data_IF_471201972404
#
_entry.id   IF_471201972404
#
_cell.length_a   1.000
_cell.length_b   1.000
_cell.length_c   1.000
_cell.angle_alpha   90.00
_cell.angle_beta   90.00
_cell.angle_gamma   90.00
#
_symmetry.space_group_name_H-M   'P 1'
#
loop_
_entity.id
_entity.type
_entity.pdbx_description
1 polymer ?
#
# COMPACT_ATOMS: atom_id res chain seq x y z
N UNK A 1 -2.78 4.60 38.46
CA UNK A 1 -1.99 4.74 36.77
C UNK A 1 -3.58 4.46 36.39
N UNK A 2 -4.11 6.07 35.65
CA UNK A 2 -5.25 6.22 35.58
C UNK A 2 -5.44 5.41 33.97
N UNK A 3 -6.53 4.79 33.59
CA UNK A 3 -6.41 3.96 32.14
C UNK A 3 -6.83 5.04 31.51
N UNK A 4 -5.57 5.85 30.20
CA UNK A 4 -6.15 6.83 29.31
C UNK A 4 -6.98 5.72 28.24
N UNK A 5 -8.29 6.14 28.27
CA UNK A 5 -8.84 5.36 26.93
C UNK A 5 -8.55 6.07 25.72
N UNK A 6 -7.67 5.68 25.09
CA UNK A 6 -7.00 5.95 23.82
C UNK A 6 -8.33 5.43 22.65
N UNK A 7 -9.36 6.80 22.40
CA UNK A 7 -10.31 6.77 21.42
C UNK A 7 -9.84 6.78 20.07
N UNK A 8 -8.81 5.56 19.21
CA UNK A 8 -8.55 5.67 18.32
C UNK A 8 -9.88 5.55 17.59
N UNK A 9 -9.99 6.86 17.18
CA UNK A 9 -11.20 7.24 16.05
C UNK A 9 -10.06 7.68 14.72
N UNK A 10 -10.46 6.36 13.72
CA UNK A 10 -9.85 6.82 12.27
C UNK A 10 -10.49 7.96 11.83
N UNK A 11 -10.24 8.62 11.64
CA UNK A 11 -10.59 10.08 10.99
C UNK A 11 -10.95 9.69 9.12
N UNK A 12 -12.40 9.18 9.17
CA UNK A 12 -12.96 8.65 7.86
C UNK A 12 -13.43 9.91 6.81
N UNK A 13 -12.84 11.02 7.27
CA UNK A 13 -13.03 11.80 5.78
C UNK A 13 -12.70 12.15 5.20
N UNK A 14 -12.92 12.00 3.67
CA UNK A 14 -12.02 11.66 2.91
C UNK A 14 -11.26 13.02 2.70
N UNK A 15 -10.05 13.04 1.91
CA UNK A 15 -8.94 14.05 1.41
C UNK A 15 -9.99 15.29 0.58
N UNK A 16 -9.55 16.32 0.55
CA UNK A 16 -9.95 17.49 0.03
C UNK A 16 -9.23 17.59 -1.40
N UNK A 17 -9.74 18.46 -2.04
CA UNK A 17 -9.56 19.12 -3.52
C UNK A 17 -7.94 18.65 -3.33
N UNK A 18 -7.38 20.04 -2.60
CA UNK A 18 -5.93 20.59 -2.36
C UNK A 18 -5.33 19.37 -1.71
N UNK A 19 -5.61 18.40 -0.74
CA UNK A 19 -4.98 17.24 -0.34
C UNK A 19 -4.87 16.27 -1.35
N UNK A 20 -5.31 15.81 -2.25
CA UNK A 20 -5.61 15.00 -3.37
C UNK A 20 -4.58 15.62 -4.53
N UNK A 21 -4.67 17.04 -4.73
CA UNK A 21 -3.79 17.68 -5.73
C UNK A 21 -2.09 17.60 -5.07
N UNK A 22 -2.02 17.49 -3.91
CA UNK A 22 -0.54 18.05 -3.04
C UNK A 22 -0.08 16.31 -3.06
N UNK A 23 -1.35 15.45 -2.81
CA UNK A 23 -0.15 14.01 -3.44
C UNK A 23 0.03 14.25 -4.58
N UNK A 24 -0.81 14.26 -5.75
CA UNK A 24 -0.17 13.88 -6.31
C UNK A 24 0.83 14.54 -7.36
N UNK A 25 0.99 15.86 -6.42
CA UNK A 25 2.12 16.75 -7.33
C UNK A 25 3.77 16.02 -6.32
N UNK A 26 3.14 15.28 -5.31
CA UNK A 26 4.23 14.70 -4.47
C UNK A 26 4.64 13.35 -5.25
N UNK A 27 4.07 13.05 -5.84
CA UNK A 27 4.30 11.52 -6.66
C UNK A 27 4.21 12.06 -8.05
N UNK A 28 4.76 13.43 -9.01
CA UNK A 28 4.60 13.48 -10.16
C UNK A 28 3.58 13.46 -11.27
N UNK A 29 2.48 13.16 -10.45
CA UNK A 29 1.26 13.17 -11.31
C UNK A 29 0.44 14.43 -11.75
N UNK A 30 0.62 14.67 -12.97
CA UNK A 30 -0.11 15.78 -13.71
C UNK A 30 -1.06 15.74 -14.70
N UNK A 31 -1.53 14.69 -14.69
CA UNK A 31 -2.77 14.26 -15.56
C UNK A 31 -4.10 13.76 -14.42
N UNK A 32 -5.38 14.12 -15.36
CA UNK A 32 -6.76 13.20 -14.86
C UNK A 32 -6.09 12.05 -13.96
N UNK A 33 -6.96 11.91 -12.84
CA UNK A 33 -7.55 10.33 -12.34
C UNK A 33 -8.88 9.95 -12.35
N UNK A 34 -8.87 8.73 -13.27
CA UNK A 34 -10.02 8.12 -12.87
C UNK A 34 -9.99 6.86 -12.18
N UNK A 35 -11.19 6.31 -12.24
CA UNK A 35 -11.50 5.06 -10.96
C UNK A 35 -11.11 3.70 -11.76
N UNK A 36 -10.12 3.68 -12.78
CA UNK A 36 -9.80 2.68 -13.56
C UNK A 36 -8.18 1.73 -13.36
N UNK A 37 -8.05 0.87 -14.12
CA UNK A 37 -6.74 0.18 -13.98
C UNK A 37 -5.72 1.22 -14.54
N UNK A 38 -5.64 1.79 -15.16
CA UNK A 38 -4.52 2.54 -16.03
C UNK A 38 -4.17 3.32 -14.80
N UNK A 39 -4.77 3.71 -14.22
CA UNK A 39 -5.17 5.11 -13.45
C UNK A 39 -4.77 4.81 -11.86
N UNK A 40 -5.24 3.78 -11.45
CA UNK A 40 -4.67 3.01 -10.19
C UNK A 40 -3.09 2.13 -10.64
N UNK A 41 -2.38 1.46 -11.63
CA UNK A 41 -1.40 1.21 -12.28
C UNK A 41 -0.43 2.81 -12.00
N UNK A 42 -0.77 3.62 -12.64
CA UNK A 42 -0.12 5.06 -12.84
C UNK A 42 0.28 5.52 -11.24
N UNK A 43 -0.91 5.35 -10.18
CA UNK A 43 -0.95 5.41 -9.26
C UNK A 43 -0.14 5.11 -8.63
N UNK A 44 0.06 3.81 -8.21
CA UNK A 44 0.55 2.80 -7.45
C UNK A 44 2.35 2.82 -7.82
N UNK A 45 2.68 3.10 -9.65
CA UNK A 45 4.26 3.14 -9.60
C UNK A 45 4.29 4.74 -9.57
N UNK A 46 3.82 5.45 -9.31
CA UNK A 46 4.56 6.93 -9.10
C UNK A 46 4.24 6.88 -7.59
N UNK A 47 3.65 6.32 -6.64
CA UNK A 47 4.24 6.54 -5.15
C UNK A 47 5.39 5.45 -5.03
N UNK A 48 5.57 4.63 -5.25
CA UNK A 48 6.57 3.45 -5.39
C UNK A 48 7.87 4.01 -5.40
N UNK A 49 7.78 5.09 -6.79
CA UNK A 49 9.19 5.41 -7.42
C UNK A 49 9.38 7.66 -6.69
N UNK A 50 8.42 7.72 -5.81
CA UNK A 50 8.46 9.31 -5.39
C UNK A 50 8.38 9.09 -3.85
N UNK A 51 7.85 8.21 -3.11
CA UNK A 51 7.57 8.34 -1.76
C UNK A 51 8.53 7.25 -0.75
N UNK A 52 9.50 7.26 -0.38
CA UNK A 52 10.59 6.44 0.62
C UNK A 52 10.12 4.87 1.55
N UNK A 53 10.57 4.29 1.39
CA UNK A 53 10.52 3.43 2.33
C UNK A 53 11.51 3.56 3.47
N UNK A 54 11.03 4.19 5.00
CA UNK A 54 12.01 4.34 5.83
C UNK A 54 11.11 3.83 7.46
N UNK A 55 12.05 3.36 8.49
CA UNK A 55 11.66 3.35 9.77
C UNK A 55 12.99 4.25 10.86
N UNK A 56 12.51 5.05 10.70
CA UNK A 56 13.28 6.39 10.87
C UNK A 56 12.90 6.32 12.84
N UNK A 57 11.12 6.58 12.50
CA UNK A 57 10.82 6.55 13.91
C UNK A 57 10.85 5.57 14.81
N UNK A 58 11.02 4.28 14.10
CA UNK A 58 11.10 2.90 15.00
C UNK A 58 12.55 3.27 15.52
N UNK A 59 13.55 3.43 14.86
CA UNK A 59 14.97 3.70 15.43
C UNK A 59 14.72 4.42 16.70
N UNK A 60 14.05 5.13 16.54
CA UNK A 60 14.28 6.78 17.75
C UNK A 60 13.04 5.91 18.85
N UNK A 61 12.80 4.89 18.55
CA UNK A 61 11.27 4.30 19.11
C UNK A 61 10.27 5.08 20.09
N UNK A 62 10.17 5.95 18.69
CA UNK A 62 8.81 7.16 18.98
C UNK A 62 8.01 6.26 17.91
N UNK A 63 6.52 6.15 18.58
CA UNK A 63 5.11 5.98 18.13
C UNK A 63 4.87 6.36 16.85
N UNK A 64 4.82 5.64 15.70
CA UNK A 64 3.95 6.34 14.81
C UNK A 64 2.93 6.29 14.70
N UNK A 65 2.18 7.71 14.21
CA UNK A 65 0.71 7.83 14.14
C UNK A 65 0.06 7.16 13.11
N UNK A 66 -0.96 6.78 13.04
CA UNK A 66 -1.67 6.43 11.82
C UNK A 66 -3.02 7.18 11.31
N UNK A 67 -2.73 8.16 12.41
CA UNK A 67 -4.24 9.56 11.45
C UNK A 67 -3.33 10.11 10.47
N UNK A 68 -4.66 10.15 9.11
CA UNK A 68 -4.61 10.71 7.81
C UNK A 68 -3.81 12.14 7.90
N UNK A 69 -4.48 12.62 8.70
CA UNK A 69 -3.93 14.07 8.44
C UNK A 69 -2.24 14.26 8.87
N UNK A 70 -2.41 13.10 9.87
CA UNK A 70 -0.46 13.21 10.52
C UNK A 70 0.52 12.65 9.21
N UNK A 71 -0.54 11.17 8.90
CA UNK A 71 0.31 10.92 7.73
C UNK A 71 0.71 11.67 6.42
N UNK A 72 -0.48 12.45 6.24
CA UNK A 72 -0.06 13.36 5.24
C UNK A 72 1.02 14.55 5.29
N UNK A 73 0.87 15.17 6.40
CA UNK A 73 1.87 16.21 6.60
C UNK A 73 3.19 15.29 6.95
N UNK A 74 3.32 14.22 7.13
CA UNK A 74 4.75 13.33 7.28
C UNK A 74 5.23 13.22 5.76
N UNK A 75 4.39 12.63 5.04
CA UNK A 75 4.47 11.88 3.92
C UNK A 75 4.47 12.79 2.42
N UNK A 76 4.01 14.01 2.71
CA UNK A 76 3.18 14.69 1.36
C UNK A 76 3.98 16.07 2.00
N UNK A 77 4.10 16.97 2.87
CA UNK A 77 4.55 18.16 3.14
C UNK A 77 6.04 18.31 3.71
N UNK A 78 5.97 17.38 4.02
CA UNK A 78 7.50 17.03 4.92
C UNK A 78 8.61 16.52 3.90
N UNK A 79 8.22 15.80 3.14
CA UNK A 79 8.56 14.94 2.07
C UNK A 79 9.54 13.55 2.55
N UNK A 80 8.93 13.17 3.58
CA UNK A 80 9.34 11.86 4.26
C UNK A 80 8.86 10.80 3.95
N UNK A 81 9.17 9.60 4.25
CA UNK A 81 8.92 8.28 3.73
C UNK A 81 8.12 7.46 5.08
N UNK A 82 7.89 6.13 5.14
CA UNK A 82 7.69 5.42 6.35
C UNK A 82 7.57 4.02 6.10
N UNK A 83 7.19 3.44 7.15
CA UNK A 83 6.59 1.83 6.87
C UNK A 83 5.34 1.72 6.37
N UNK A 84 5.23 0.07 6.17
CA UNK A 84 4.39 -0.21 5.13
C UNK A 84 2.70 0.55 5.43
N UNK A 85 2.36 0.40 6.98
CA UNK A 85 0.92 0.90 7.78
C UNK A 85 0.73 2.50 7.22
N UNK A 86 1.70 3.15 6.97
CA UNK A 86 2.00 4.53 6.70
C UNK A 86 2.07 4.92 5.60
N UNK A 87 2.45 4.01 4.40
CA UNK A 87 2.69 4.08 3.25
C UNK A 87 1.15 3.46 2.45
N UNK A 88 0.58 2.43 2.66
CA UNK A 88 -0.42 1.98 2.73
C UNK A 88 -1.64 2.41 2.40
N UNK A 89 -1.76 2.82 4.35
CA UNK A 89 -2.43 3.61 5.12
C UNK A 89 -3.22 5.15 4.08
N UNK A 90 -1.55 5.81 3.80
CA UNK A 90 -1.95 7.11 3.11
C UNK A 90 -2.34 6.74 2.03
N UNK A 91 -2.11 5.98 0.90
CA UNK A 91 -2.30 5.22 -0.16
C UNK A 91 -3.95 5.06 -0.41
N UNK A 92 -4.20 3.87 0.89
CA UNK A 92 -5.46 3.95 0.64
C UNK A 92 -6.43 4.91 1.08
N UNK A 93 -5.94 6.16 1.94
CA UNK A 93 -6.99 6.92 2.21
C UNK A 93 -6.86 7.79 0.57
N UNK A 94 -6.03 8.09 0.08
CA UNK A 94 -6.08 8.69 -1.73
C UNK A 94 -7.16 8.21 -2.20
N UNK A 95 -6.85 6.49 -2.57
CA UNK A 95 -7.34 5.88 -3.37
C UNK A 95 -9.48 5.96 -3.38
N UNK A 96 -9.79 5.75 -1.43
CA UNK A 96 -11.06 5.92 -1.32
C UNK A 96 -11.31 7.67 -1.76
N UNK A 97 -10.89 8.39 -1.39
CA UNK A 97 -10.99 9.89 -1.78
C UNK A 97 -11.03 10.05 -2.93
N UNK A 98 -10.74 9.41 -3.90
CA UNK A 98 -10.86 9.68 -5.43
C UNK A 98 -11.80 8.66 -5.95
N UNK A 99 -12.33 7.58 -4.84
CA UNK A 99 -13.41 6.74 -4.81
C UNK A 99 -13.56 5.26 -5.78
N UNK A 100 -12.38 4.69 -5.50
CA UNK A 100 -11.50 3.44 -6.00
C UNK A 100 -12.64 2.74 -4.73
N UNK A 101 -12.88 1.79 -4.55
CA UNK A 101 -13.42 0.69 -3.77
C UNK A 101 -12.06 -0.42 -3.60
N UNK A 102 -11.91 0.43 -2.35
CA UNK A 102 -10.79 -0.35 -1.22
C UNK A 102 -11.00 -1.15 -0.37
N UNK A 103 -10.48 -2.23 0.06
CA UNK A 103 -10.45 -2.78 1.29
C UNK A 103 -8.84 -3.13 1.75
N UNK A 104 -8.50 -2.92 2.52
CA UNK A 104 -7.48 -3.18 3.71
C UNK A 104 -7.49 -4.42 3.82
N UNK A 105 -6.39 -5.33 4.30
CA UNK A 105 -6.02 -6.67 4.67
C UNK A 105 -4.26 -6.29 5.76
N UNK A 106 -4.55 -7.88 5.94
CA UNK A 106 -2.88 -7.91 7.03
C UNK A 106 -2.78 -9.06 6.08
N UNK A 107 -1.13 -9.07 5.96
CA UNK A 107 -0.40 -10.46 5.55
C UNK A 107 0.58 -10.49 6.62
N UNK A 108 1.72 -11.45 5.48
CA UNK A 108 3.26 -11.85 6.66
C UNK A 108 3.54 -12.02 5.08
N UNK A 109 4.98 -11.63 5.49
CA UNK A 109 6.23 -12.52 4.91
C UNK A 109 6.39 -14.09 5.00
N UNK A 110 6.71 -14.67 3.97
CA UNK A 110 6.83 -16.11 4.10
C UNK A 110 8.51 -16.10 3.96
N UNK A 111 8.58 -16.95 4.43
CA UNK A 111 10.21 -17.33 4.42
C UNK A 111 10.52 -18.56 4.08
N UNK A 112 10.95 -19.50 2.46
CA UNK A 112 11.07 -20.50 2.45
C UNK A 112 11.35 -21.78 3.81
N UNK A 113 12.72 -21.72 4.52
CA UNK A 113 12.63 -22.47 5.97
C UNK A 113 12.41 -21.96 6.61
N UNK A 114 11.35 -20.99 6.99
CA UNK A 114 10.83 -20.31 8.49
C UNK A 114 9.92 -20.86 9.58
N UNK A 115 9.84 -20.16 10.46
CA UNK A 115 8.91 -20.33 11.39
C UNK A 115 7.41 -19.62 10.78
N UNK A 116 6.32 -19.50 10.72
CA UNK A 116 5.10 -19.05 10.48
C UNK A 116 5.44 -17.38 11.52
N UNK A 117 5.46 -16.23 10.64
CA UNK A 117 5.65 -14.88 10.57
C UNK A 117 4.29 -14.41 11.26
N UNK A 118 4.06 -13.61 12.26
CA UNK A 118 2.82 -12.69 12.60
C UNK A 118 2.61 -11.56 11.10
N UNK A 119 1.28 -11.44 11.43
CA UNK A 119 0.81 -11.09 10.10
C UNK A 119 0.96 -9.13 10.60
N UNK A 120 1.78 -8.76 9.57
CA UNK A 120 2.79 -7.50 9.86
C UNK A 120 3.01 -6.22 9.26
N UNK A 121 2.41 -7.17 7.81
CA UNK A 121 2.19 -6.24 6.63
C UNK A 121 1.01 -6.05 6.12
N UNK A 122 0.80 -4.21 5.89
CA UNK A 122 -0.50 -3.56 5.34
C UNK A 122 -0.55 -4.06 3.70
N UNK A 123 -1.65 -4.78 3.07
CA UNK A 123 -1.88 -4.59 1.81
C UNK A 123 -3.65 -3.92 1.35
N UNK A 124 -3.56 -3.81 0.41
CA UNK A 124 -4.88 -3.55 0.16
C UNK A 124 -5.49 -4.16 -1.58
N UNK A 125 -6.75 -4.47 -1.75
CA UNK A 125 -7.49 -5.12 -2.54
C UNK A 125 -8.24 -3.63 -2.73
N UNK A 126 -8.21 -3.42 -4.50
CA UNK A 126 -9.26 -2.81 -5.34
C UNK A 126 -10.19 -3.01 -6.19
N UNK A 127 -11.52 -2.46 -6.28
CA UNK A 127 -12.17 -3.69 -6.65
C UNK A 127 -12.58 -2.30 -8.04
N UNK A 128 -12.15 -3.25 -9.10
CA UNK A 128 -12.55 -2.16 -10.52
C UNK A 128 -13.57 -3.45 -11.96
N UNK A 129 -14.53 -2.68 -12.16
CA UNK A 129 -15.53 -3.85 -12.32
C UNK A 129 -16.18 -4.84 -12.36
N UNK A 130 -15.87 -5.22 -10.80
CA UNK A 130 -16.33 -6.17 -10.31
C UNK A 130 -14.91 -6.97 -10.33
N UNK A 131 -13.85 -6.84 -10.71
CA UNK A 131 -12.30 -8.15 -9.99
C UNK A 131 -11.76 -6.96 -9.38
N UNK A 132 -11.11 -8.04 -8.90
CA UNK A 132 -10.20 -7.66 -7.24
C UNK A 132 -8.97 -7.17 -8.17
N UNK A 133 -8.24 -6.57 -8.03
CA UNK A 133 -6.44 -6.02 -7.54
C UNK A 133 -5.92 -6.02 -6.65
N UNK A 134 -4.87 -6.85 -6.12
CA UNK A 134 -3.90 -6.12 -5.02
C UNK A 134 -3.00 -5.35 -5.45
N UNK A 135 -2.93 -4.48 -4.90
CA UNK A 135 -2.20 -3.46 -4.60
C UNK A 135 -1.07 -3.38 -3.25
N UNK A 136 -0.31 -2.29 -3.67
CA UNK A 136 0.88 -2.35 -2.59
C UNK A 136 1.85 -1.27 -2.89
N UNK A 137 1.95 -0.30 -2.27
CA UNK A 137 3.47 0.58 -1.57
C UNK A 137 3.75 0.46 -0.96
N UNK A 138 3.58 -0.81 -0.05
CA UNK A 138 4.57 -0.58 1.42
C UNK A 138 5.80 -1.49 1.68
N UNK A 139 6.30 -1.92 0.58
CA UNK A 139 7.25 -3.02 0.31
C UNK A 139 8.40 -2.78 0.30
N UNK A 140 9.30 -2.95 1.55
CA UNK A 140 11.14 -2.51 1.40
C UNK A 140 11.87 -2.94 0.64
N UNK A 141 11.56 -3.82 -0.76
CA UNK A 141 12.46 -4.32 -2.00
C UNK A 141 11.77 -4.56 -2.88
N UNK A 142 12.22 -5.46 -4.19
CA UNK A 142 11.07 -5.49 -4.79
C UNK A 142 10.13 -5.64 -4.85
N UNK A 143 8.99 -5.33 -5.45
CA UNK A 143 7.62 -5.54 -5.81
C UNK A 143 6.78 -5.23 -6.80
N UNK A 144 5.99 -5.83 -7.31
CA UNK A 144 5.03 -5.19 -8.30
C UNK A 144 4.83 -3.78 -8.40
N UNK A 145 4.99 -3.25 -9.56
CA UNK A 145 5.15 -1.59 -9.90
C UNK A 145 3.51 -1.74 -10.65
N UNK A 146 2.80 -2.66 -10.34
CA UNK A 146 1.37 -2.37 -10.84
C UNK A 146 0.45 -3.36 -9.97
N UNK A 147 -0.45 -3.20 -10.27
CA UNK A 147 -2.02 -3.83 -9.08
C UNK A 147 -1.95 -4.83 -9.79
N UNK A 148 -1.63 -6.27 -9.48
CA UNK A 148 -2.05 -7.57 -9.81
C UNK A 148 -3.75 -8.41 -9.41
N UNK A 149 -4.10 -9.05 -11.11
CA UNK A 149 -5.39 -9.09 -10.82
C UNK A 149 -5.58 -10.19 -9.49
N UNK A 150 -6.33 -10.38 -8.51
CA UNK A 150 -6.61 -11.69 -7.64
C UNK A 150 -6.84 -12.89 -8.43
N UNK A 151 -6.08 -13.53 -9.23
CA UNK A 151 -7.03 -14.81 -9.97
C UNK A 151 -5.62 -15.97 -10.18
N UNK A 152 -6.20 -16.65 -9.68
CA UNK A 152 -5.05 -18.10 -8.99
C UNK A 152 -4.44 -18.47 -10.73
N UNK A 153 -2.74 -19.13 -10.26
CA UNK A 153 -2.56 -19.62 -11.48
C UNK A 153 -2.10 -18.29 -12.34
N UNK A 154 -2.80 -17.19 -12.51
CA UNK A 154 -2.36 -16.50 -13.73
C UNK A 154 -0.86 -15.65 -13.55
N UNK A 155 0.21 -16.21 -14.48
CA UNK A 155 1.20 -15.26 -14.50
C UNK A 155 0.85 -14.06 -15.30
N UNK A 156 0.95 -12.68 -14.02
CA UNK A 156 1.13 -11.34 -14.72
C UNK A 156 2.26 -11.05 -14.41
N UNK A 157 3.05 -10.31 -15.18
CA UNK A 157 4.40 -9.42 -15.39
C UNK A 157 4.49 -7.77 -15.50
N UNK A 158 5.08 -6.99 -14.43
CA UNK A 158 5.68 -5.30 -14.10
C UNK A 158 6.73 -5.12 -15.40
N UNK A 159 7.13 -5.48 -16.57
CA UNK A 159 8.32 -5.14 -17.07
C UNK A 159 9.35 -5.74 -16.10
N UNK A 160 9.79 -5.96 -14.94
CA UNK A 160 11.09 -6.27 -14.41
C UNK A 160 10.99 -7.71 -13.78
N UNK A 161 9.82 -8.05 -13.30
CA UNK A 161 9.18 -9.28 -13.05
C UNK A 161 8.19 -10.12 -12.92
N UNK A 162 8.07 -11.39 -12.88
CA UNK A 162 6.50 -12.33 -13.05
C UNK A 162 6.35 -12.50 -11.62
N UNK A 163 5.03 -12.42 -11.41
CA UNK A 163 4.35 -12.45 -10.50
C UNK A 163 3.14 -13.46 -10.11
N UNK A 164 2.59 -14.39 -9.48
CA UNK A 164 1.59 -15.28 -9.98
C UNK A 164 0.60 -15.60 -8.13
N UNK A 165 -0.59 -15.54 -8.32
CA UNK A 165 -1.06 -15.56 -6.59
C UNK A 165 -2.08 -17.08 -7.16
N UNK A 166 -1.48 -17.74 -6.18
CA UNK A 166 -2.25 -19.13 -5.72
C UNK A 166 -3.09 -19.39 -4.51
N UNK A 167 -3.97 -19.98 -4.52
CA UNK A 167 -4.78 -20.41 -2.85
C UNK A 167 -4.06 -21.29 -2.03
N UNK A 168 -3.63 -21.24 -0.76
CA UNK A 168 -3.57 -21.89 0.16
C UNK A 168 -4.56 -22.17 1.42
N UNK A 169 -4.56 -23.23 1.34
CA UNK A 169 -5.85 -23.74 2.82
C UNK A 169 -5.24 -23.05 3.94
N UNK A 170 -4.30 -22.62 4.47
CA UNK A 170 -3.81 -22.16 5.83
C UNK A 170 -3.55 -20.76 5.54
N UNK A 171 -3.00 -19.97 4.50
CA UNK A 171 -2.50 -18.78 3.98
C UNK A 171 -3.50 -18.03 3.40
N UNK A 172 -4.07 -18.51 2.36
CA UNK A 172 -5.13 -17.62 1.65
C UNK A 172 -4.43 -17.51 0.26
N UNK A 173 -4.44 -16.66 0.38
CA UNK A 173 -3.41 -16.03 -1.23
C UNK A 173 -2.60 -15.52 -0.77
N UNK A 174 -1.74 -16.57 -1.84
CA UNK A 174 -0.32 -16.53 -1.56
C UNK A 174 0.58 -16.02 -3.14
N UNK A 175 1.27 -14.38 -2.92
CA UNK A 175 1.91 -14.22 -3.97
C UNK A 175 3.18 -14.55 -3.96
N UNK A 176 3.39 -15.22 -5.44
CA UNK A 176 5.07 -16.04 -5.61
C UNK A 176 5.37 -15.12 -6.62
N UNK A 177 6.72 -14.05 -6.44
CA UNK A 177 7.50 -13.79 -7.35
C UNK A 177 8.50 -14.53 -7.54
N UNK A 178 8.63 -14.43 -9.29
CA UNK A 178 10.12 -15.01 -9.74
C UNK A 178 11.58 -14.10 -9.34
N UNK A 179 12.44 -14.75 -8.78
CA UNK A 179 13.42 -13.92 -8.77
C UNK A 179 14.43 -14.23 -9.65
N UNK A 180 14.88 -12.65 -10.22
CA UNK A 180 16.36 -12.84 -11.12
C UNK A 180 17.27 -13.74 -11.26
N UNK A 181 17.57 -15.00 -11.67
CA UNK A 181 18.84 -15.49 -11.60
C UNK A 181 19.93 -14.34 -11.37
N UNK A 182 20.75 -14.93 -9.96
CA UNK A 182 22.22 -13.77 -10.63
C UNK A 182 22.99 -14.08 -10.88
#
# INVERSE_FOLDING_TARGET
>A
MSDIEIEYSIDDTPMTDDEIMGYLKRIGIECDINTDLNSLALLQKAHLTHIPYENYYCLERRITSLNHKELYRKLIIEHRGGICFELNGLYAWLLKSIGFDVKSHLSRYIIPEGEIHKRTHRVMTVTICGERYLADVGVNSECSRKPLLLAEGLIQNDGISEYRLEKDDFFGWVLWQKLKKQ
#
